data_IF_909485075858
#
_entry.id   IF_909485075858
#
_cell.length_a   1.000
_cell.length_b   1.000
_cell.length_c   1.000
_cell.angle_alpha   90.00
_cell.angle_beta   90.00
_cell.angle_gamma   90.00
#
_symmetry.space_group_name_H-M   'P 1'
#
loop_
_entity.id
_entity.type
_entity.pdbx_description
1 polymer ?
#
# COMPACT_ATOMS: atom_id res chain seq x y z
N UNK A 1 10.04 14.86 -27.52
CA UNK A 1 10.46 14.41 -26.07
C UNK A 1 8.49 14.16 -26.43
N UNK A 2 7.80 15.01 -26.73
CA UNK A 2 6.20 14.36 -26.66
C UNK A 2 6.05 13.66 -27.34
N UNK A 3 6.74 13.23 -28.65
CA UNK A 3 5.98 11.95 -29.47
C UNK A 3 6.01 10.68 -29.14
N UNK A 4 6.26 10.07 -28.02
CA UNK A 4 6.37 8.68 -27.51
C UNK A 4 5.09 8.38 -26.41
N UNK A 5 4.11 9.22 -26.07
CA UNK A 5 2.87 9.45 -25.68
C UNK A 5 1.68 9.05 -26.67
N UNK A 6 1.58 9.49 -27.64
CA UNK A 6 0.50 9.08 -28.81
C UNK A 6 0.94 7.90 -29.36
N UNK A 7 1.77 7.02 -29.36
CA UNK A 7 1.93 5.47 -29.76
C UNK A 7 0.91 4.55 -29.20
N UNK A 8 0.25 4.35 -28.10
CA UNK A 8 -0.61 3.52 -27.06
C UNK A 8 -1.64 4.04 -27.42
N UNK A 9 -2.34 2.77 -27.88
CA UNK A 9 -3.64 2.64 -28.34
C UNK A 9 -4.07 3.32 -26.67
N UNK A 10 -5.38 3.97 -26.46
CA UNK A 10 -6.19 4.37 -24.89
C UNK A 10 -6.25 3.31 -24.00
N UNK A 11 -6.42 2.29 -24.76
CA UNK A 11 -6.35 1.09 -23.99
C UNK A 11 -5.44 0.43 -23.78
N UNK A 12 -4.02 0.46 -23.81
CA UNK A 12 -3.21 0.34 -23.39
C UNK A 12 -2.79 0.85 -22.28
N UNK A 13 -2.88 2.50 -22.52
CA UNK A 13 -2.50 3.42 -21.46
C UNK A 13 -3.49 3.42 -19.90
N UNK A 14 -5.03 2.93 -20.48
CA UNK A 14 -5.76 2.39 -19.11
C UNK A 14 -5.03 1.29 -18.48
N UNK A 15 -4.79 0.59 -19.34
CA UNK A 15 -4.14 -1.16 -18.25
C UNK A 15 -3.14 -1.01 -17.71
N UNK A 16 -1.82 0.16 -17.88
CA UNK A 16 -0.78 1.28 -17.03
C UNK A 16 -1.39 1.47 -15.92
N UNK A 17 -2.28 2.17 -16.22
CA UNK A 17 -2.90 2.94 -15.19
C UNK A 17 -3.23 1.97 -13.76
N UNK A 18 -4.58 1.34 -14.18
CA UNK A 18 -5.13 0.09 -13.96
C UNK A 18 -4.30 -0.80 -13.11
N UNK A 19 -3.31 -1.35 -13.86
CA UNK A 19 -2.39 -2.22 -13.10
C UNK A 19 -1.38 -1.12 -11.85
N UNK A 20 -0.84 -0.18 -11.74
CA UNK A 20 -0.54 1.07 -11.63
C UNK A 20 -1.27 0.81 -10.19
N UNK A 21 -2.40 0.77 -10.37
CA UNK A 21 -3.63 1.10 -9.23
C UNK A 21 -3.30 -0.41 -8.11
N UNK A 22 -3.19 -1.33 -9.08
CA UNK A 22 -3.90 -2.84 -8.27
C UNK A 22 -2.57 -3.42 -7.89
N UNK A 23 -1.05 -2.56 -8.29
CA UNK A 23 0.33 -3.23 -7.69
C UNK A 23 0.42 -2.55 -6.51
N UNK A 24 -0.10 -1.62 -5.82
CA UNK A 24 -0.33 -1.21 -4.43
C UNK A 24 -0.37 -2.41 -3.21
N UNK A 25 -1.36 -3.60 -4.23
CA UNK A 25 -1.02 -5.02 -3.36
C UNK A 25 -0.34 -6.07 -4.13
N UNK A 26 0.59 -5.59 -4.94
CA UNK A 26 1.47 -6.17 -5.40
C UNK A 26 1.04 -6.86 -6.78
N UNK A 27 -0.20 -6.59 -7.17
CA UNK A 27 -1.31 -7.30 -8.07
C UNK A 27 -0.75 -6.88 -9.99
N UNK A 28 -0.58 -7.36 -10.35
CA UNK A 28 -0.54 -6.37 -12.22
C UNK A 28 -1.90 -6.93 -12.93
N UNK A 29 -2.88 -6.28 -12.45
CA UNK A 29 -4.31 -6.95 -12.78
C UNK A 29 -4.89 -5.34 -12.83
N UNK A 30 -5.40 -4.74 -14.33
CA UNK A 30 -5.98 -3.95 -14.54
C UNK A 30 -7.56 -4.33 -14.05
N UNK A 31 -8.32 -5.80 -14.07
CA UNK A 31 -9.44 -5.73 -13.48
C UNK A 31 -9.35 -5.26 -11.78
N UNK A 32 -8.53 -6.05 -11.30
CA UNK A 32 -8.30 -5.79 -9.67
C UNK A 32 -8.43 -4.45 -10.02
N UNK A 33 -7.05 -3.33 -10.10
CA UNK A 33 -7.49 -1.93 -10.60
C UNK A 33 -8.45 -1.18 -10.79
N UNK A 34 -9.18 -1.42 -11.02
CA UNK A 34 -10.24 -1.08 -11.53
C UNK A 34 -11.19 -0.90 -10.49
N UNK A 35 -12.10 -2.22 -9.47
CA UNK A 35 -12.36 -2.52 -9.00
C UNK A 35 -11.31 -1.55 -7.46
N UNK A 36 -10.38 -2.04 -6.93
CA UNK A 36 -9.87 -1.18 -6.17
C UNK A 36 -9.95 0.12 -6.02
N UNK A 37 -10.06 0.97 -7.52
CA UNK A 37 -10.31 2.45 -7.50
C UNK A 37 -11.72 2.55 -6.68
N UNK A 38 -12.89 1.83 -7.95
CA UNK A 38 -14.12 1.39 -6.92
C UNK A 38 -14.10 1.61 -5.52
N UNK A 39 -13.38 0.72 -4.79
CA UNK A 39 -13.19 0.85 -3.61
C UNK A 39 -12.88 2.19 -2.58
N UNK A 40 -11.65 2.78 -3.15
CA UNK A 40 -11.33 4.68 -2.99
C UNK A 40 -12.56 5.21 -3.18
N UNK A 41 -13.72 5.01 -4.65
CA UNK A 41 -14.42 6.09 -4.79
C UNK A 41 -15.51 5.48 -4.39
N UNK A 42 -15.77 4.58 -3.40
CA UNK A 42 -16.93 4.58 -2.15
C UNK A 42 -16.77 5.30 -0.84
N UNK A 43 -15.02 4.74 -0.42
CA UNK A 43 -14.74 5.82 0.71
C UNK A 43 -15.37 7.00 0.46
N UNK A 44 -14.47 7.51 -0.73
CA UNK A 44 -14.19 9.47 -0.66
C UNK A 44 -14.10 9.78 -2.37
N UNK A 45 -14.92 10.95 -2.61
CA UNK A 45 -14.66 10.57 -4.46
C UNK A 45 -13.05 11.77 -4.58
N UNK A 46 -13.03 12.68 -3.49
CA UNK A 46 -11.44 13.12 -3.02
C UNK A 46 -10.24 12.27 -3.05
N UNK A 47 -10.39 11.36 -2.16
CA UNK A 47 -9.35 9.72 -2.00
C UNK A 47 -9.06 9.28 -3.72
N UNK A 48 -10.29 8.85 -4.30
CA UNK A 48 -10.32 8.47 -5.34
C UNK A 48 -9.42 9.53 -6.42
N UNK A 49 -10.18 10.42 -7.02
CA UNK A 49 -9.77 11.30 -7.94
C UNK A 49 -7.95 12.13 -7.55
N UNK A 50 -7.49 11.81 -6.24
CA UNK A 50 -6.14 11.72 -5.84
C UNK A 50 -5.12 10.91 -6.17
N UNK A 51 -5.91 9.27 -5.91
CA UNK A 51 -5.42 7.94 -6.19
C UNK A 51 -5.07 7.92 -7.43
N UNK A 52 -6.18 8.28 -8.44
CA UNK A 52 -6.22 8.14 -10.01
C UNK A 52 -5.07 9.58 -10.68
N UNK A 53 -4.79 10.74 -10.08
CA UNK A 53 -4.15 11.41 -10.93
C UNK A 53 -2.84 11.50 -10.13
N UNK A 54 -2.70 10.75 -9.03
CA UNK A 54 -1.06 9.78 -8.80
C UNK A 54 -0.59 9.55 -9.21
N UNK A 55 -1.10 7.88 -9.87
CA UNK A 55 -1.29 7.25 -10.46
C UNK A 55 -1.27 7.28 -12.19
N UNK A 56 -1.28 8.01 -12.26
CA UNK A 56 -1.92 9.01 -14.16
C UNK A 56 -0.06 9.66 -13.82
N UNK A 57 0.30 10.58 -12.71
CA UNK A 57 1.10 11.87 -13.15
C UNK A 57 2.60 10.57 -12.76
N UNK A 58 2.58 9.36 -11.96
CA UNK A 58 3.74 8.95 -12.24
C UNK A 58 3.56 7.83 -13.14
N UNK A 59 2.77 7.46 -13.96
CA UNK A 59 3.17 6.77 -15.12
C UNK A 59 2.98 7.75 -16.48
N UNK A 60 2.84 9.19 -16.05
CA UNK A 60 3.66 9.96 -17.64
C UNK A 60 4.70 10.19 -17.47
N UNK A 61 5.01 10.57 -15.90
CA UNK A 61 6.42 10.78 -16.15
C UNK A 61 7.59 9.58 -16.56
N UNK A 62 7.14 8.54 -16.50
CA UNK A 62 7.69 7.17 -16.58
C UNK A 62 8.02 7.36 -17.85
N UNK A 63 6.67 7.13 -18.56
CA UNK A 63 6.52 7.24 -20.22
C UNK A 63 7.92 8.48 -20.56
N UNK A 64 7.30 9.48 -20.29
CA UNK A 64 8.78 10.70 -20.38
C UNK A 64 10.07 10.12 -20.58
N UNK A 65 10.78 9.51 -19.81
CA UNK A 65 11.75 8.87 -19.33
C UNK A 65 12.11 7.05 -20.48
N UNK A 66 11.22 7.31 -21.13
CA UNK A 66 11.05 6.01 -21.36
C UNK A 66 10.82 4.31 -21.01
N UNK A 67 10.38 4.84 -19.20
CA UNK A 67 9.98 3.55 -18.84
C UNK A 67 9.06 2.82 -19.15
N UNK A 68 8.66 2.60 -20.70
CA UNK A 68 7.68 1.45 -20.74
C UNK A 68 7.55 0.25 -20.20
N UNK A 69 8.25 -0.39 -20.42
CA UNK A 69 8.19 -1.69 -19.10
C UNK A 69 7.74 -1.82 -18.18
N UNK A 70 8.28 -0.87 -17.05
CA UNK A 70 7.95 -0.67 -15.66
C UNK A 70 6.30 -0.25 -15.76
N UNK A 71 5.80 0.98 -16.97
CA UNK A 71 4.50 1.20 -16.52
C UNK A 71 3.16 0.27 -17.02
N UNK A 72 3.84 -0.82 -18.15
CA UNK A 72 3.11 -1.40 -18.63
C UNK A 72 2.80 -3.02 -17.65
N UNK A 73 3.96 -3.16 -16.81
CA UNK A 73 3.41 -3.96 -15.30
C UNK A 73 3.08 -3.11 -14.19
N UNK A 74 2.74 -1.75 -14.41
CA UNK A 74 2.09 -0.86 -13.42
C UNK A 74 3.17 -0.75 -12.16
N UNK A 75 4.51 -0.95 -12.35
CA UNK A 75 5.51 -0.59 -11.35
C UNK A 75 5.84 0.84 -11.13
N UNK A 76 5.15 1.98 -12.08
CA UNK A 76 5.59 3.57 -12.30
C UNK A 76 4.01 3.90 -11.79
N UNK A 77 3.17 3.09 -11.33
CA UNK A 77 2.12 4.05 -10.95
C UNK A 77 1.75 3.95 -9.57
N UNK A 78 1.98 2.93 -9.14
CA UNK A 78 1.23 2.53 -7.43
C UNK A 78 2.30 3.32 -6.39
N UNK A 79 3.06 3.91 -6.50
CA UNK A 79 3.93 4.97 -5.57
C UNK A 79 3.11 5.95 -5.62
N UNK A 80 2.68 6.36 -6.76
CA UNK A 80 2.40 7.80 -7.33
C UNK A 80 0.55 7.88 -6.76
N UNK A 81 -0.23 6.73 -6.75
CA UNK A 81 -1.18 6.72 -6.58
C UNK A 81 -1.38 6.90 -4.58
N UNK A 82 -0.53 5.97 -4.50
CA UNK A 82 -0.50 6.23 -2.61
C UNK A 82 -0.08 7.63 -2.46
N UNK A 83 1.09 8.15 -3.26
CA UNK A 83 1.13 9.42 -2.95
C UNK A 83 0.26 10.49 -2.97
N UNK A 84 -0.66 9.63 -3.69
CA UNK A 84 -1.93 10.95 -3.88
C UNK A 84 -3.09 10.93 -3.02
N UNK A 85 -3.12 9.37 -2.19
CA UNK A 85 -3.73 9.11 -1.03
C UNK A 85 -3.23 9.77 0.31
N UNK A 86 -2.17 9.80 0.47
CA UNK A 86 -1.12 10.03 1.44
C UNK A 86 -1.40 11.30 1.67
N UNK A 87 -1.44 12.26 0.59
CA UNK A 87 -1.72 13.96 0.65
C UNK A 87 -3.17 14.02 0.79
N UNK A 88 -4.21 13.36 0.74
CA UNK A 88 -5.63 13.43 0.84
C UNK A 88 -5.52 12.91 2.83
N UNK A 89 -4.42 12.28 2.94
CA UNK A 89 -4.55 11.60 4.66
C UNK A 89 -4.26 12.77 5.42
N UNK A 90 -3.23 13.70 4.95
CA UNK A 90 -2.26 14.69 5.51
C UNK A 90 -3.14 15.88 5.93
N UNK A 91 -3.56 16.28 4.53
CA UNK A 91 -4.34 17.61 4.51
C UNK A 91 -5.69 17.16 4.21
N UNK A 92 -6.48 18.42 4.55
CA UNK A 92 -8.00 18.49 4.08
C UNK A 92 -7.63 18.50 2.35
N UNK A 93 -9.09 18.25 2.02
CA UNK A 93 -9.38 17.92 0.56
C UNK A 93 -9.50 19.75 0.29
N UNK A 94 -8.72 20.69 -0.44
CA UNK A 94 -8.38 21.70 -0.83
C UNK A 94 -7.44 22.42 -1.83
N UNK A 95 -7.00 23.46 -2.54
CA UNK A 95 -6.45 24.52 -3.67
C UNK A 95 -4.87 23.58 -3.25
N UNK A 96 -4.70 23.69 -2.05
CA UNK A 96 -3.25 23.01 -1.59
C UNK A 96 -2.98 21.59 -1.44
N UNK A 97 -3.86 20.80 -1.23
CA UNK A 97 -3.73 19.60 -1.51
C UNK A 97 -3.60 19.40 -2.37
N UNK A 98 -4.80 19.59 -3.49
CA UNK A 98 -4.49 18.92 -5.22
C UNK A 98 -3.51 19.98 -5.50
N UNK A 99 -2.49 20.97 -5.20
CA UNK A 99 -1.66 21.31 -5.71
C UNK A 99 -0.25 20.60 -5.75
N UNK A 100 -0.42 19.93 -4.55
CA UNK A 100 0.64 18.76 -4.34
C UNK A 100 0.48 17.24 -4.66
N UNK A 101 -0.47 16.80 -4.87
CA UNK A 101 -0.72 15.37 -5.91
C UNK A 101 0.13 15.33 -6.61
N UNK A 102 -0.17 16.10 -7.95
CA UNK A 102 1.14 15.50 -9.10
C UNK A 102 2.42 15.63 -8.85
N UNK A 103 3.09 16.68 -8.14
CA UNK A 103 4.67 16.92 -7.70
C UNK A 103 5.02 15.63 -6.99
N UNK A 104 4.12 15.35 -6.12
CA UNK A 104 4.21 14.22 -4.54
C UNK A 104 4.77 13.26 -5.50
N UNK A 105 3.46 13.08 -6.03
CA UNK A 105 3.14 11.48 -6.87
C UNK A 105 4.53 11.31 -7.97
N UNK A 106 5.08 12.41 -8.59
CA UNK A 106 6.11 12.17 -9.65
C UNK A 106 7.57 11.83 -8.93
N UNK A 107 7.62 12.13 -7.14
CA UNK A 107 8.79 12.40 -7.18
C UNK A 107 8.56 11.11 -5.97
N UNK A 108 7.72 10.85 -5.70
CA UNK A 108 7.62 8.97 -4.88
C UNK A 108 7.73 8.12 -6.26
N UNK A 109 6.91 8.40 -7.72
CA UNK A 109 7.66 7.32 -8.73
C UNK A 109 9.06 7.80 -9.27
N UNK A 110 9.65 8.76 -9.33
CA UNK A 110 10.98 9.00 -10.00
C UNK A 110 11.76 7.84 -8.91
N UNK A 111 11.78 8.47 -7.25
CA UNK A 111 12.49 6.94 -6.49
C UNK A 111 12.60 6.05 -6.31
N UNK A 112 11.24 5.37 -6.54
CA UNK A 112 10.63 3.98 -7.04
C UNK A 112 11.74 3.35 -8.29
N UNK A 113 11.74 4.21 -9.20
CA UNK A 113 12.13 3.97 -10.74
C UNK A 113 13.90 4.09 -10.45
N UNK A 114 14.50 5.28 -9.65
CA UNK A 114 15.89 5.62 -9.46
C UNK A 114 16.13 4.34 -8.33
N UNK A 115 15.55 4.02 -7.66
CA UNK A 115 15.34 2.63 -6.76
C UNK A 115 15.90 1.04 -7.49
N UNK A 116 14.49 0.93 -8.14
CA UNK A 116 14.84 -0.22 -9.02
C UNK A 116 16.20 -0.19 -10.50
N UNK A 117 16.48 1.17 -10.89
CA UNK A 117 17.83 1.18 -11.55
C UNK A 117 19.36 0.36 -10.71
N UNK A 118 19.14 0.85 -9.13
CA UNK A 118 20.34 0.69 -8.47
C UNK A 118 19.97 -0.83 -7.00
N UNK A 119 19.18 -1.11 -7.52
CA UNK A 119 19.08 -2.32 -6.60
C UNK A 119 18.55 -3.03 -7.36
N UNK A 120 18.50 -4.76 -6.62
CA UNK A 120 17.85 -5.88 -7.04
C UNK A 120 17.00 -5.97 -6.23
N UNK A 121 16.34 -5.27 -4.63
CA UNK A 121 15.44 -5.31 -3.78
C UNK A 121 14.63 -4.51 -4.00
N UNK A 122 13.18 -5.20 -4.42
CA UNK A 122 12.04 -4.06 -4.67
C UNK A 122 11.71 -2.76 -3.74
N UNK A 123 11.86 -2.31 -3.87
CA UNK A 123 11.01 -0.41 -3.26
C UNK A 123 9.84 -1.06 -2.58
N UNK A 124 9.13 -1.09 -3.29
CA UNK A 124 7.88 -1.58 -2.40
C UNK A 124 7.33 -0.17 -2.02
N UNK A 125 6.64 0.02 -1.23
CA UNK A 125 5.97 1.27 -0.79
C UNK A 125 6.93 2.42 -0.60
N UNK A 126 8.10 1.91 -0.20
CA UNK A 126 9.34 3.14 0.91
C UNK A 126 8.88 4.36 -0.27
N UNK A 127 8.96 4.94 -1.60
CA UNK A 127 9.09 5.68 -1.99
C UNK A 127 7.97 6.65 -1.56
N UNK A 128 6.78 6.18 -1.58
CA UNK A 128 5.53 6.59 -0.89
C UNK A 128 5.71 6.90 0.70
N UNK A 129 6.13 6.17 1.31
CA UNK A 129 6.63 6.15 3.31
C UNK A 129 7.48 7.34 3.08
N UNK A 130 8.43 7.37 2.68
CA UNK A 130 9.07 8.54 2.92
C UNK A 130 8.87 10.26 2.18
N UNK A 131 7.96 9.99 0.88
CA UNK A 131 7.08 11.11 0.55
C UNK A 131 5.92 11.84 1.45
N UNK A 132 5.66 10.63 2.11
CA UNK A 132 4.25 11.39 3.03
C UNK A 132 5.22 11.36 4.43
N UNK A 133 5.77 10.85 4.93
CA UNK A 133 6.21 11.08 6.18
C UNK A 133 7.31 13.10 6.14
N UNK A 134 7.84 13.30 4.79
CA UNK A 134 8.33 14.41 4.29
C UNK A 134 7.18 15.26 4.78
N UNK A 135 5.84 15.26 3.76
CA UNK A 135 4.66 15.99 4.02
C UNK A 135 4.03 16.11 5.43
N UNK A 136 4.08 15.14 6.12
CA UNK A 136 3.43 15.41 7.24
C UNK A 136 4.76 16.09 8.43
N UNK A 137 5.85 16.19 8.06
CA UNK A 137 7.03 16.56 8.59
C UNK A 137 6.96 18.39 8.44
N UNK A 138 6.69 18.39 7.09
CA UNK A 138 7.02 20.02 6.83
C UNK A 138 5.23 20.35 7.07
N UNK A 139 4.46 19.77 7.10
CA UNK A 139 2.81 20.34 7.29
C UNK A 139 2.84 20.60 8.63
N UNK A 140 3.21 19.88 9.64
CA UNK A 140 3.02 19.76 10.85
C UNK A 140 4.26 20.99 11.19
N UNK A 141 5.31 21.01 10.94
CA UNK A 141 6.75 22.30 11.18
C UNK A 141 5.74 23.41 10.96
N UNK A 142 5.06 23.43 9.59
CA UNK A 142 4.39 25.27 8.79
C UNK A 142 2.94 25.40 9.93
N UNK A 143 2.53 24.33 10.23
CA UNK A 143 1.17 24.56 11.55
C UNK A 143 -0.19 24.05 10.43
N UNK A 144 0.42 23.49 9.15
CA UNK A 144 -1.08 23.31 8.39
C UNK A 144 -1.96 22.77 8.99
N UNK A 145 -3.56 23.15 8.58
CA UNK A 145 -4.62 22.20 9.05
C UNK A 145 -4.49 20.90 8.70
N UNK A 146 -4.73 19.86 9.67
CA UNK A 146 -5.09 18.44 9.39
C UNK A 146 -5.81 17.82 9.32
N UNK A 147 -5.91 16.86 8.61
CA UNK A 147 -7.83 16.11 8.64
C UNK A 147 -7.77 15.77 9.76
N UNK A 148 -8.77 15.91 10.40
CA UNK A 148 -9.02 15.38 11.62
C UNK A 148 -9.58 14.38 11.94
N UNK A 149 -8.88 13.39 13.71
CA UNK A 149 -9.46 11.89 13.09
C UNK A 149 -10.60 11.61 12.90
N UNK A 150 -11.24 10.47 12.13
CA UNK A 150 -12.55 9.76 12.85
C UNK A 150 -12.91 10.06 14.17
N UNK A 151 -14.05 10.45 14.21
CA UNK A 151 -14.59 10.59 16.00
C UNK A 151 -14.55 8.76 16.05
N UNK A 152 -14.36 8.40 16.92
CA UNK A 152 -14.34 7.18 17.55
C UNK A 152 -16.02 6.36 17.49
N UNK A 153 -16.57 5.77 16.84
CA UNK A 153 -17.93 4.47 16.20
C UNK A 153 -17.75 3.58 17.17
N UNK A 154 -18.74 3.47 17.75
CA UNK A 154 -18.97 2.70 18.85
C UNK A 154 -19.24 1.04 17.83
N UNK A 155 -18.25 0.05 17.99
CA UNK A 155 -17.94 -1.27 17.26
C UNK A 155 -18.90 -2.31 17.54
N UNK A 156 -20.26 -2.82 16.52
CA UNK A 156 -20.84 -3.71 17.35
C UNK A 156 -20.03 -5.31 17.25
N UNK A 157 -20.79 -5.90 18.34
CA UNK A 157 -20.12 -7.56 18.10
C UNK A 157 -19.73 -8.22 16.83
N UNK A 158 -20.34 -8.04 15.65
CA UNK A 158 -20.12 -8.43 14.47
C UNK A 158 -18.41 -8.09 13.73
N UNK A 159 -17.60 -7.10 14.68
CA UNK A 159 -16.54 -6.31 14.24
C UNK A 159 -15.53 -7.08 14.29
N UNK A 160 -15.04 -8.12 14.35
CA UNK A 160 -14.25 -8.88 14.23
C UNK A 160 -14.18 -9.55 12.55
N UNK A 161 -14.95 -9.66 12.14
CA UNK A 161 -14.87 -9.78 10.54
C UNK A 161 -15.14 -8.81 9.43
N UNK A 162 -15.51 -7.84 10.09
CA UNK A 162 -15.05 -6.61 9.84
C UNK A 162 -14.05 -5.60 9.73
N UNK A 163 -13.50 -5.74 10.94
CA UNK A 163 -12.23 -5.67 11.37
C UNK A 163 -10.82 -5.92 10.15
N UNK A 164 -11.19 -7.85 10.31
CA UNK A 164 -10.39 -8.47 8.52
C UNK A 164 -10.76 -7.48 7.45
N UNK A 165 -11.50 -7.24 6.95
CA UNK A 165 -11.96 -6.66 5.88
C UNK A 165 -11.18 -4.96 5.78
N UNK A 166 -11.33 -4.07 7.02
CA UNK A 166 -10.64 -2.96 7.39
C UNK A 166 -9.35 -3.04 6.85
N UNK A 167 -8.46 -3.84 7.55
CA UNK A 167 -7.19 -4.69 7.29
C UNK A 167 -6.80 -4.60 6.11
N UNK A 168 -7.74 -4.97 5.38
CA UNK A 168 -7.39 -4.54 4.21
C UNK A 168 -7.37 -3.34 3.48
N UNK A 169 -8.61 -2.78 3.84
CA UNK A 169 -8.53 -1.55 2.92
C UNK A 169 -7.62 -0.52 3.54
N UNK A 170 -7.59 -0.69 4.91
CA UNK A 170 -6.31 0.14 5.39
C UNK A 170 -5.09 0.67 4.34
N UNK A 171 -5.24 -0.72 4.25
CA UNK A 171 -3.82 -0.61 2.87
C UNK A 171 -3.71 0.78 1.85
N UNK A 172 -4.78 1.43 1.81
CA UNK A 172 -4.96 2.36 0.91
C UNK A 172 -5.41 3.33 1.73
N UNK A 173 -5.81 3.32 2.91
CA UNK A 173 -6.68 4.37 3.86
C UNK A 173 -8.20 4.39 4.20
N UNK A 174 -8.75 3.14 3.71
CA UNK A 174 -9.78 2.67 3.70
C UNK A 174 -10.47 2.26 5.00
N UNK A 175 -10.66 2.94 5.71
CA UNK A 175 -11.28 2.58 7.10
C UNK A 175 -13.17 2.14 6.75
N UNK A 176 -14.01 2.47 5.97
CA UNK A 176 -14.73 1.55 5.57
C UNK A 176 -14.91 0.15 5.63
N UNK A 177 -15.48 -0.79 6.20
CA UNK A 177 -15.56 -2.10 5.46
C UNK A 177 -16.12 -2.61 4.27
N UNK A 178 -16.92 -1.96 3.68
CA UNK A 178 -17.48 -2.35 2.37
C UNK A 178 -16.90 -1.64 1.21
N UNK A 179 -15.90 -0.87 1.65
CA UNK A 179 -14.79 -0.30 0.91
C UNK A 179 -13.27 -1.46 1.43
N UNK A 180 -13.14 -2.16 2.20
CA UNK A 180 -12.80 -3.15 2.48
C UNK A 180 -12.90 -4.55 1.73
N UNK A 181 -14.55 -4.25 1.58
CA UNK A 181 -14.59 -5.91 1.29
C UNK A 181 -14.71 -5.49 -0.71
N UNK A 182 -14.66 -4.41 -1.20
CA UNK A 182 -14.74 -4.37 -2.26
C UNK A 182 -13.04 -4.63 -3.12
N UNK A 183 -12.28 -4.40 -1.73
CA UNK A 183 -10.68 -4.40 -1.75
C UNK A 183 -10.09 -6.19 -2.03
N UNK A 184 -10.45 -6.59 -1.18
CA UNK A 184 -10.84 -7.92 -1.05
C UNK A 184 -11.45 -8.64 -2.79
N UNK A 185 -12.85 -8.56 -2.86
CA UNK A 185 -13.01 -9.16 -4.14
C UNK A 185 -11.88 -8.52 -5.14
N UNK A 186 -11.98 -7.35 -5.41
CA UNK A 186 -10.61 -6.53 -6.01
C UNK A 186 -9.45 -7.91 -6.25
N UNK A 187 -8.67 -7.96 -5.12
CA UNK A 187 -8.13 -8.52 -5.04
C UNK A 187 -8.48 -10.65 -5.31
N UNK A 188 -9.46 -10.87 -5.25
CA UNK A 188 -10.11 -12.03 -6.18
C UNK A 188 -10.00 -12.29 -7.31
N UNK A 189 -10.58 -11.08 -8.30
CA UNK A 189 -10.34 -10.90 -9.41
C UNK A 189 -9.12 -10.94 -10.13
N UNK A 190 -8.28 -10.53 -9.30
CA UNK A 190 -6.91 -10.43 -9.73
C UNK A 190 -5.86 -11.76 -9.34
N UNK A 191 -6.08 -12.28 -8.47
CA UNK A 191 -5.38 -13.69 -7.83
C UNK A 191 -6.12 -14.07 -6.63
N UNK A 192 -7.10 -15.15 -6.63
CA UNK A 192 -7.83 -15.70 -5.48
C UNK A 192 -6.84 -15.74 -4.11
N UNK A 193 -5.57 -16.47 -4.34
CA UNK A 193 -4.97 -16.91 -3.06
C UNK A 193 -4.21 -15.46 -2.54
N UNK A 194 -4.21 -14.14 -3.37
CA UNK A 194 -4.10 -12.83 -2.94
C UNK A 194 -5.27 -12.18 -1.55
N UNK A 195 -6.15 -12.74 -2.34
CA UNK A 195 -7.25 -12.20 -1.29
C UNK A 195 -7.58 -13.36 -0.22
N UNK A 196 -7.02 -14.57 -0.13
CA UNK A 196 -7.36 -15.50 0.53
C UNK A 196 -6.34 -15.23 1.45
N UNK A 197 -5.01 -14.55 0.71
CA UNK A 197 -3.29 -14.49 2.01
C UNK A 197 -4.18 -13.06 2.49
N UNK A 198 -4.47 -11.69 2.07
CA UNK A 198 -4.60 -10.81 2.83
C UNK A 198 -5.49 -11.04 3.65
N UNK A 199 -6.62 -11.74 3.81
CA UNK A 199 -7.82 -11.93 4.63
C UNK A 199 -6.83 -12.87 5.87
N UNK A 200 -6.53 -13.55 5.67
CA UNK A 200 -5.44 -14.94 6.64
C UNK A 200 -4.78 -13.94 7.25
N UNK A 201 -3.83 -13.21 6.71
CA UNK A 201 -2.83 -12.44 7.09
C UNK A 201 -3.37 -11.28 8.07
N UNK A 202 -4.70 -10.60 7.57
CA UNK A 202 -4.98 -9.51 8.66
C UNK A 202 -5.59 -10.30 9.84
N UNK A 203 -6.18 -11.53 10.02
CA UNK A 203 -6.83 -12.38 10.71
C UNK A 203 -5.61 -12.84 12.12
N UNK A 204 -4.86 -13.25 11.27
CA UNK A 204 -3.88 -13.72 11.88
C UNK A 204 -3.03 -12.71 12.85
N UNK A 205 -3.21 -11.38 12.34
CA UNK A 205 -2.69 -10.00 13.05
C UNK A 205 -3.70 -9.39 14.26
N UNK A 206 -4.65 -9.38 13.67
CA UNK A 206 -6.25 -8.97 14.63
C UNK A 206 -5.89 -10.11 15.80
N UNK A 207 -5.98 -11.27 15.78
CA UNK A 207 -5.77 -12.16 17.01
C UNK A 207 -4.39 -11.85 17.70
N UNK A 208 -3.68 -11.80 17.06
CA UNK A 208 -1.92 -11.93 17.63
C UNK A 208 -2.12 -10.60 18.65
N UNK A 209 -2.78 -9.50 17.97
CA UNK A 209 -3.04 -8.46 18.65
C UNK A 209 -3.61 -8.10 20.10
N UNK A 210 -4.65 -9.14 20.08
CA UNK A 210 -5.95 -9.33 20.92
C UNK A 210 -5.15 -10.09 22.29
N UNK A 211 -4.39 -11.30 21.91
CA UNK A 211 -3.83 -12.04 22.91
C UNK A 211 -2.60 -11.07 23.39
N UNK A 212 -1.57 -10.27 22.43
CA UNK A 212 -0.47 -9.67 22.91
C UNK A 212 -1.41 -8.28 24.05
N UNK A 213 -2.58 -8.38 24.44
CA UNK A 213 -3.26 -7.23 25.04
C UNK A 213 -3.37 -5.87 24.43
N UNK A 214 -2.94 -5.91 22.92
CA UNK A 214 -2.84 -3.86 22.17
C UNK A 214 -4.74 -3.71 22.51
N UNK A 215 -4.44 -2.43 21.95
CA UNK A 215 -5.64 -1.66 22.15
C UNK A 215 -6.78 -1.88 20.79
N UNK A 216 -7.39 -2.18 21.56
CA UNK A 216 -8.59 -2.84 20.99
C UNK A 216 -9.58 -2.42 19.91
N UNK A 217 -9.60 -0.44 20.07
CA UNK A 217 -9.90 0.01 19.09
C UNK A 217 -9.25 0.18 17.94
N UNK A 218 -7.98 0.20 17.85
CA UNK A 218 -6.81 0.20 16.83
C UNK A 218 -7.05 -1.12 16.36
N UNK A 219 -7.36 -2.34 16.90
CA UNK A 219 -7.68 -3.56 16.29
C UNK A 219 -9.06 -3.71 15.31
N UNK A 220 -9.74 -3.14 16.00
CA UNK A 220 -11.50 -2.70 15.39
C UNK A 220 -11.44 -2.23 14.09
N UNK A 221 -10.48 -0.70 13.77
CA UNK A 221 -9.88 0.03 13.11
C UNK A 221 -9.26 -0.86 11.39
N UNK A 222 -8.75 -2.00 12.04
CA UNK A 222 -8.14 -2.59 11.09
C UNK A 222 -6.68 -1.91 10.87
N UNK A 223 -6.25 -1.41 11.78
CA UNK A 223 -4.98 -0.89 12.09
C UNK A 223 -4.20 -1.65 12.31
N UNK A 224 -4.22 -2.81 12.61
CA UNK A 224 -3.20 -4.53 12.76
C UNK A 224 -2.78 -5.17 11.50
N UNK A 225 -4.01 -4.40 10.89
CA UNK A 225 -3.75 -6.34 9.44
C UNK A 225 -3.20 -5.25 8.27
N UNK A 226 -3.13 -4.18 7.73
CA UNK A 226 -3.08 -3.66 6.47
C UNK A 226 -1.53 -3.95 6.14
N UNK A 227 -0.27 -3.76 7.28
CA UNK A 227 0.94 -4.07 6.86
C UNK A 227 1.33 -5.85 7.09
N UNK A 228 0.18 -6.54 7.62
CA UNK A 228 0.48 -7.88 7.58
C UNK A 228 -0.17 -8.37 5.92
N UNK A 229 -0.70 -7.76 5.10
CA UNK A 229 -1.31 -8.24 4.23
C UNK A 229 -0.14 -7.68 3.05
N UNK A 230 -0.05 -6.61 3.10
CA UNK A 230 1.33 -6.77 2.17
C UNK A 230 2.37 -7.44 2.39
N UNK A 231 2.70 -7.84 3.81
CA UNK A 231 3.71 -8.08 3.92
C UNK A 231 4.16 -9.75 3.85
N UNK A 232 2.55 -10.71 3.47
CA UNK A 232 2.09 -11.69 3.60
C UNK A 232 2.11 -12.01 1.79
N UNK A 233 1.83 -10.75 1.15
CA UNK A 233 1.50 -10.72 -0.35
C UNK A 233 3.27 -10.53 -1.03
N UNK A 234 3.86 -10.15 -0.07
CA UNK A 234 5.20 -9.26 -0.68
C UNK A 234 6.46 -10.81 -0.18
N UNK A 235 5.67 -11.69 0.87
CA UNK A 235 6.75 -12.76 0.81
C UNK A 235 6.50 -14.27 0.36
N UNK A 236 5.39 -14.11 -0.79
CA UNK A 236 5.00 -15.27 -1.57
C UNK A 236 6.33 -15.94 -2.60
N UNK A 237 6.99 -14.86 -2.88
CA UNK A 237 8.54 -15.87 -3.41
C UNK A 237 9.04 -16.26 -2.90
N UNK A 238 9.42 -16.25 -1.54
CA UNK A 238 9.52 -16.94 -0.31
C UNK A 238 9.01 -18.03 0.43
N UNK A 239 8.37 -18.41 0.02
CA UNK A 239 6.68 -19.18 0.88
C UNK A 239 6.93 -20.70 -0.24
N UNK A 240 7.81 -20.96 -0.75
CA UNK A 240 7.90 -22.24 -1.90
C UNK A 240 8.03 -23.81 -0.56
N UNK A 241 6.74 -24.11 -0.30
CA UNK A 241 6.00 -25.05 0.84
C UNK A 241 6.38 -24.73 1.94
N UNK A 242 7.29 -23.50 1.97
CA UNK A 242 7.72 -22.96 3.66
C UNK A 242 6.95 -21.68 4.23
N UNK A 243 5.77 -21.90 5.11
CA UNK A 243 5.42 -20.66 5.79
C UNK A 243 5.98 -20.09 6.78
N UNK A 244 6.88 -20.33 7.42
CA UNK A 244 7.66 -20.30 8.25
C UNK A 244 8.06 -18.51 8.21
N UNK A 245 8.32 -18.18 7.17
CA UNK A 245 9.42 -16.89 6.32
C UNK A 245 7.92 -16.15 6.28
N UNK A 246 6.89 -16.11 5.49
CA UNK A 246 5.63 -15.68 5.63
C UNK A 246 5.07 -14.89 6.83
N UNK A 247 5.25 -16.00 7.96
CA UNK A 247 4.25 -15.81 8.94
C UNK A 247 5.28 -14.83 10.20
N UNK A 248 6.69 -15.40 9.61
CA UNK A 248 7.41 -14.57 10.81
C UNK A 248 7.56 -12.88 9.98
N UNK A 249 7.83 -12.64 9.13
CA UNK A 249 7.33 -11.38 8.44
C UNK A 249 6.11 -10.88 9.16
N UNK A 250 5.17 -11.44 9.00
CA UNK A 250 3.42 -11.12 9.31
C UNK A 250 3.65 -10.48 10.92
N UNK A 251 4.15 -11.47 11.56
CA UNK A 251 4.14 -11.00 12.93
C UNK A 251 5.46 -9.75 13.51
N UNK A 252 6.09 -10.05 12.46
CA UNK A 252 7.20 -8.97 12.59
C UNK A 252 6.55 -7.46 12.23
N UNK A 253 6.09 -7.47 11.16
CA UNK A 253 5.22 -6.28 10.94
C UNK A 253 4.35 -5.78 12.14
N UNK A 254 3.78 -6.51 12.88
CA UNK A 254 2.87 -6.48 13.93
C UNK A 254 3.43 -5.73 14.85
N UNK A 255 4.93 -6.39 15.30
CA UNK A 255 5.61 -6.04 16.35
C UNK A 255 5.85 -4.53 16.20
N UNK A 256 7.07 -4.36 14.77
CA UNK A 256 7.30 -3.42 14.52
C UNK A 256 6.27 -1.98 14.45
N UNK A 257 4.86 -2.39 14.06
CA UNK A 257 3.05 -1.56 13.80
C UNK A 257 3.09 -0.69 15.43
N UNK A 258 3.13 -2.07 16.63
CA UNK A 258 3.05 -1.47 17.68
C UNK A 258 4.14 -1.13 18.40
N UNK A 259 5.35 -0.89 18.24
CA UNK A 259 6.83 -0.15 18.94
C UNK A 259 6.65 1.52 17.47
N UNK A 260 6.08 1.57 16.24
CA UNK A 260 5.47 2.71 15.97
C UNK A 260 4.81 3.86 16.82
N UNK A 261 3.89 3.17 17.27
CA UNK A 261 2.74 3.39 18.62
C UNK A 261 3.29 4.27 19.95
N UNK A 262 4.22 3.23 20.15
CA UNK A 262 4.75 3.51 21.19
C UNK A 262 5.84 4.96 21.07
N UNK A 263 6.31 5.24 19.65
CA UNK A 263 7.02 6.22 19.54
C UNK A 263 6.36 7.33 18.97
N UNK A 264 4.98 6.82 18.94
CA UNK A 264 3.82 7.55 18.33
C UNK A 264 5.07 8.60 17.36
N UNK A 265 4.87 7.36 16.30
CA UNK A 265 5.47 8.09 15.36
C UNK A 265 4.04 6.92 13.67
N UNK A 266 4.33 7.97 12.74
CA UNK A 266 3.11 7.33 11.91
C UNK A 266 3.42 6.67 11.17
N UNK A 267 2.82 5.40 11.42
CA UNK A 267 3.77 3.59 11.02
C UNK A 267 3.79 4.38 9.18
N UNK A 268 2.79 4.30 8.58
CA UNK A 268 2.28 4.07 7.34
C UNK A 268 2.25 2.59 6.97
N UNK A 269 3.11 2.44 5.52
CA UNK A 269 3.47 0.70 5.57
C UNK A 269 5.15 0.39 5.62
N UNK A 270 5.66 1.48 6.97
CA UNK A 270 7.17 1.11 7.36
C UNK A 270 7.21 -0.31 8.20
N UNK A 271 6.08 -1.15 8.76
CA UNK A 271 6.45 -1.96 9.38
C UNK A 271 6.38 -3.03 8.31
N UNK A 272 5.75 -2.79 7.52
CA UNK A 272 5.88 -4.13 5.97
C UNK A 272 6.67 -3.73 5.26
N UNK A 273 7.17 -2.93 5.09
CA UNK A 273 8.61 -2.61 4.37
C UNK A 273 9.80 -3.31 5.55
N UNK A 274 10.13 -3.05 6.62
CA UNK A 274 11.02 -3.91 7.19
C UNK A 274 10.91 -4.89 7.39
N UNK A 275 9.89 -5.48 7.83
CA UNK A 275 10.17 -6.62 8.23
C UNK A 275 10.08 -7.34 7.02
N UNK A 276 9.59 -7.32 5.76
CA UNK A 276 9.16 -8.23 4.39
C UNK A 276 11.15 -8.15 4.15
N UNK A 277 11.72 -6.81 4.10
CA UNK A 277 13.17 -6.72 4.01
C UNK A 277 13.76 -7.65 4.95
N UNK A 278 13.65 -7.71 5.91
CA UNK A 278 14.15 -8.55 6.60
C UNK A 278 13.67 -10.06 6.79
N UNK A 279 12.98 -10.50 6.23
CA UNK A 279 12.13 -12.05 6.27
C UNK A 279 13.06 -12.39 4.92
N UNK A 280 13.03 -11.27 3.57
CA UNK A 280 13.41 -11.61 2.88
C UNK A 280 15.01 -12.67 2.88
N UNK A 281 15.50 -11.18 3.05
CA UNK A 281 16.99 -11.18 3.66
C UNK A 281 17.35 -12.91 4.58
N UNK A 282 16.94 -13.02 5.77
CA UNK A 282 16.96 -14.50 6.51
C UNK A 282 16.90 -15.29 5.49
N UNK A 283 15.86 -15.49 4.51
CA UNK A 283 15.40 -16.88 4.06
C UNK A 283 16.16 -16.98 3.02
N UNK A 284 16.81 -15.95 2.36
CA UNK A 284 18.17 -16.16 0.86
C UNK A 284 18.98 -16.80 1.56
N UNK A 285 19.69 -15.85 2.85
CA UNK A 285 20.74 -16.44 3.46
C UNK A 285 20.65 -17.69 4.03
N UNK A 286 19.25 -18.36 4.62
CA UNK A 286 19.42 -19.75 5.04
C UNK A 286 19.06 -20.68 3.88
N UNK A 287 18.64 -20.08 2.61
CA UNK A 287 18.88 -20.99 1.57
C UNK A 287 20.29 -21.47 0.91
N UNK A 288 20.93 -20.15 1.27
CA UNK A 288 22.65 -20.20 0.76
C UNK A 288 23.16 -21.20 1.36
N UNK A 289 23.30 -21.31 2.85
CA UNK A 289 23.92 -21.52 3.96
C UNK A 289 23.95 -23.43 3.62
N UNK A 290 22.36 -23.08 2.97
CA UNK A 290 21.39 -25.03 2.86
C UNK A 290 22.25 -25.81 1.41
N UNK A 291 22.61 -24.40 0.80
CA UNK A 291 23.76 -25.08 -0.63
C UNK A 291 25.32 -25.57 -0.44
N UNK A 292 25.51 -24.44 0.67
CA UNK A 292 26.78 -24.71 0.80
C UNK A 292 27.45 -25.93 1.71
N UNK A 293 26.53 -26.41 2.39
CA UNK A 293 26.72 -26.95 3.30
C UNK A 293 26.14 -29.08 2.66
#
# INVERSE_FOLDING_TARGET
>A
MFQRVHEYSGVVFMRMLLRGISQIYLLSSGRAGALLLGAVAWQSWPLAGACLLGALAGTLWALSIGDIAGSRAGLNGYNGALAGLGVMAVLPPGWLAWSLVAPLAVLATWMAHAWRCRSAVPPYTAPFVLVTWLLMAVASGLGLPGVAAAAAVEVPWNSAVLSLVRGVGQVMFLDDPWAGALCVLGLALGAPAAALSAVLASGLCFLAAGLAGFPADAALLGLYGFNAVLTAEALRPVRAGNWLWPCLGVLLSLGLMRGFQWLELPSLTAPFLLATWAARWAAQECRRQARTA
#
